data_IF_494768035057
#
_entry.id   IF_494768035057
#
_cell.length_a   1.000
_cell.length_b   1.000
_cell.length_c   1.000
_cell.angle_alpha   90.00
_cell.angle_beta   90.00
_cell.angle_gamma   90.00
#
_symmetry.space_group_name_H-M   'P 1'
#
loop_
_entity.id
_entity.type
_entity.pdbx_description
1 polymer ?
#
# COMPACT_ATOMS: atom_id res chain seq x y z
N UNK A 1 15.97 -14.70 -9.01
CA UNK A 1 16.62 -14.57 -10.11
C UNK A 1 15.54 -13.91 -10.96
N UNK A 2 15.64 -13.66 -12.19
CA UNK A 2 14.87 -12.24 -13.06
C UNK A 2 14.71 -13.25 -14.32
N UNK A 3 13.72 -13.56 -14.67
CA UNK A 3 13.19 -14.21 -16.30
C UNK A 3 12.36 -12.94 -16.78
N UNK A 4 12.42 -12.35 -17.86
CA UNK A 4 11.66 -11.61 -19.26
C UNK A 4 11.85 -12.52 -20.53
N UNK A 5 10.31 -12.56 -20.49
CA UNK A 5 9.91 -13.23 -22.13
C UNK A 5 10.74 -14.68 -22.11
N UNK A 6 10.73 -15.13 -20.57
CA UNK A 6 11.44 -16.71 -20.24
C UNK A 6 13.05 -16.70 -20.85
N UNK A 7 13.66 -15.45 -20.75
CA UNK A 7 14.62 -15.15 -21.07
C UNK A 7 15.66 -14.45 -19.54
N UNK A 8 16.84 -14.82 -19.05
CA UNK A 8 17.25 -14.35 -18.33
C UNK A 8 17.94 -12.52 -18.24
N UNK A 9 17.22 -12.01 -17.03
CA UNK A 9 17.51 -10.30 -17.57
C UNK A 9 18.93 -10.31 -16.50
N UNK A 10 19.64 -10.14 -17.16
CA UNK A 10 21.61 -9.06 -16.66
C UNK A 10 20.59 -7.26 -15.67
N UNK A 11 19.90 -7.86 -15.10
CA UNK A 11 19.55 -6.57 -14.41
C UNK A 11 21.04 -5.42 -14.11
N UNK A 12 22.29 -5.53 -14.06
CA UNK A 12 22.99 -4.46 -13.70
C UNK A 12 22.87 -3.65 -15.63
N UNK A 13 22.63 -4.38 -16.20
CA UNK A 13 22.13 -3.40 -17.77
C UNK A 13 20.85 -2.73 -17.85
N UNK A 14 20.33 -2.55 -16.18
CA UNK A 14 19.16 -1.42 -16.81
C UNK A 14 19.85 -0.08 -16.33
N UNK A 15 19.43 0.75 -16.90
CA UNK A 15 19.77 2.16 -16.34
C UNK A 15 19.07 2.94 -15.11
N UNK A 16 19.35 2.09 -13.80
CA UNK A 16 18.72 2.81 -12.39
C UNK A 16 20.37 3.20 -11.89
N UNK A 17 20.37 4.48 -11.26
CA UNK A 17 21.30 4.89 -10.24
C UNK A 17 21.75 3.90 -9.20
N UNK A 18 22.97 3.35 -9.02
CA UNK A 18 23.55 3.33 -7.80
C UNK A 18 23.06 3.60 -6.35
N UNK A 19 22.43 2.85 -5.60
CA UNK A 19 21.36 3.42 -4.16
C UNK A 19 20.13 3.71 -4.27
N UNK A 20 19.25 3.89 -5.92
CA UNK A 20 18.17 3.84 -5.90
C UNK A 20 17.24 2.89 -5.53
N UNK A 21 16.03 3.27 -5.16
CA UNK A 21 15.10 1.92 -4.45
C UNK A 21 15.11 1.00 -5.58
N UNK A 22 14.94 1.38 -6.75
CA UNK A 22 14.71 0.50 -8.19
C UNK A 22 16.06 -0.46 -8.23
N UNK A 23 16.88 0.11 -8.61
CA UNK A 23 18.15 -1.00 -7.87
C UNK A 23 18.27 -1.74 -7.08
N UNK A 24 17.68 -1.35 -5.76
CA UNK A 24 17.92 -2.18 -4.56
C UNK A 24 17.21 -3.00 -4.57
N UNK A 25 15.87 -3.05 -5.35
CA UNK A 25 14.50 -3.81 -5.84
C UNK A 25 15.01 -5.19 -6.69
N UNK A 26 15.80 -4.34 -7.70
CA UNK A 26 16.55 -5.36 -8.37
C UNK A 26 17.66 -6.28 -8.19
N UNK A 27 18.76 -5.83 -7.46
CA UNK A 27 19.80 -6.38 -6.50
C UNK A 27 18.90 -7.87 -5.67
N UNK A 28 18.09 -7.23 -4.92
CA UNK A 28 16.92 -8.20 -3.84
C UNK A 28 16.52 -9.48 -5.06
N UNK A 29 15.66 -8.74 -6.27
CA UNK A 29 15.53 -10.16 -7.13
C UNK A 29 16.26 -10.75 -7.39
N UNK A 30 17.26 -10.05 -8.05
CA UNK A 30 18.23 -11.06 -8.76
C UNK A 30 19.53 -12.12 -8.23
N UNK A 31 19.42 -11.84 -6.80
CA UNK A 31 19.89 -12.32 -5.85
C UNK A 31 19.26 -13.42 -5.21
N UNK A 32 17.67 -13.36 -5.47
CA UNK A 32 16.59 -14.73 -4.67
C UNK A 32 16.90 -15.58 -5.29
N UNK A 33 16.73 -16.77 -4.65
CA UNK A 33 16.47 -18.22 -5.28
C UNK A 33 15.35 -18.33 -6.03
N UNK A 34 14.54 -17.82 -5.67
CA UNK A 34 13.22 -17.51 -6.24
C UNK A 34 13.07 -17.00 -7.65
N UNK A 35 12.10 -17.41 -8.93
CA UNK A 35 12.12 -17.03 -9.92
C UNK A 35 10.92 -15.90 -10.35
N UNK A 36 11.67 -15.09 -10.57
CA UNK A 36 10.57 -13.49 -11.22
C UNK A 36 10.43 -14.02 -12.32
N UNK A 37 8.68 -13.83 -12.92
CA UNK A 37 8.90 -14.06 -14.45
C UNK A 37 7.81 -12.88 -14.51
N UNK A 38 8.88 -12.31 -15.85
CA UNK A 38 7.65 -11.04 -16.86
C UNK A 38 7.54 -11.33 -17.83
N UNK A 39 6.48 -10.94 -18.65
CA UNK A 39 6.37 -11.17 -19.76
C UNK A 39 6.76 -10.30 -21.02
N UNK A 40 7.34 -8.98 -20.40
CA UNK A 40 8.19 -7.90 -20.98
C UNK A 40 8.96 -7.47 -20.02
N UNK A 41 9.69 -6.53 -20.45
CA UNK A 41 10.85 -5.38 -19.89
C UNK A 41 10.27 -4.16 -19.07
N UNK A 42 8.46 -3.77 -20.04
CA UNK A 42 7.89 -2.86 -19.50
C UNK A 42 7.35 -3.66 -18.30
N UNK A 43 6.89 -4.75 -18.14
CA UNK A 43 6.21 -5.05 -17.29
C UNK A 43 7.09 -5.22 -15.86
N UNK A 44 7.99 -5.60 -15.99
CA UNK A 44 8.79 -5.56 -14.83
C UNK A 44 9.31 -3.92 -14.44
N UNK A 45 9.97 -2.75 -15.41
CA UNK A 45 9.74 -1.12 -14.98
C UNK A 45 8.71 -1.08 -14.49
N UNK A 46 7.25 -1.51 -14.77
CA UNK A 46 6.31 -0.86 -14.03
C UNK A 46 5.94 -1.61 -12.84
N UNK A 47 6.29 -2.80 -12.40
CA UNK A 47 6.53 -2.86 -11.29
C UNK A 47 7.29 -2.17 -10.08
N UNK A 48 8.78 -1.73 -10.27
CA UNK A 48 9.72 -1.03 -9.78
C UNK A 48 9.03 0.75 -9.64
N UNK A 49 8.24 1.21 -11.01
CA UNK A 49 7.50 2.31 -10.62
C UNK A 49 6.53 2.06 -10.07
N UNK A 50 5.81 1.17 -9.97
CA UNK A 50 4.46 1.34 -8.87
C UNK A 50 5.40 0.95 -7.47
N UNK A 51 6.13 0.19 -7.42
CA UNK A 51 6.49 -0.10 -5.71
C UNK A 51 7.04 1.67 -5.36
N UNK A 52 7.80 1.66 -6.21
CA UNK A 52 8.58 3.55 -6.00
C UNK A 52 6.78 4.61 -5.37
N UNK A 53 6.00 4.16 -6.36
CA UNK A 53 5.29 5.44 -6.25
C UNK A 53 4.46 4.88 -5.06
N UNK A 54 4.08 3.75 -3.99
CA UNK A 54 3.68 3.42 -3.32
C UNK A 54 4.49 3.60 -1.71
N UNK A 55 5.56 3.65 -1.97
CA UNK A 55 6.50 3.97 -1.02
C UNK A 55 6.21 5.43 -0.82
N UNK A 56 6.34 6.40 -1.85
CA UNK A 56 6.37 8.18 -1.81
C UNK A 56 5.00 8.52 -1.45
N UNK A 57 3.95 7.37 -1.78
CA UNK A 57 2.25 7.80 -1.21
C UNK A 57 2.52 7.36 0.26
N UNK A 58 2.77 6.72 0.85
CA UNK A 58 3.44 6.33 2.38
C UNK A 58 3.66 7.38 2.67
N UNK A 59 4.81 8.28 2.53
CA UNK A 59 5.86 9.01 2.60
C UNK A 59 4.89 10.43 2.85
N UNK A 60 4.06 10.62 2.00
CA UNK A 60 3.56 11.69 1.67
C UNK A 60 2.52 11.61 2.86
N UNK A 61 1.62 10.81 3.51
CA UNK A 61 0.30 10.48 4.30
C UNK A 61 1.17 10.68 5.53
N UNK A 62 2.52 10.35 5.55
CA UNK A 62 3.08 9.99 7.30
C UNK A 62 3.44 11.58 7.23
N UNK A 63 3.75 12.55 6.43
CA UNK A 63 3.76 14.09 6.65
C UNK A 63 2.66 14.90 6.40
N UNK A 64 1.43 14.20 6.24
CA UNK A 64 0.29 14.99 5.77
C UNK A 64 -0.20 14.81 7.84
N UNK A 65 -1.13 15.88 7.95
CA UNK A 65 -2.45 15.79 8.73
C UNK A 65 -3.23 14.99 8.63
N UNK A 66 -3.05 13.46 7.87
CA UNK A 66 -4.00 12.80 7.99
C UNK A 66 -4.01 11.79 9.49
N UNK A 67 -5.48 12.22 10.49
CA UNK A 67 -5.05 11.78 11.70
C UNK A 67 -5.71 9.80 11.52
N UNK A 68 -5.19 9.53 12.14
CA UNK A 68 -5.69 8.03 12.52
C UNK A 68 -7.21 8.19 13.55
N UNK A 69 -8.22 7.10 13.16
CA UNK A 69 -9.65 7.57 13.91
C UNK A 69 -10.17 6.38 13.85
N UNK A 70 -10.78 5.60 14.68
CA UNK A 70 -11.88 4.32 14.38
C UNK A 70 -12.93 4.60 13.90
N UNK A 71 -13.22 3.68 12.90
CA UNK A 71 -14.74 3.67 12.00
C UNK A 71 -15.52 4.43 12.50
N UNK A 72 -16.24 4.34 13.80
CA UNK A 72 -17.24 5.18 14.50
C UNK A 72 -17.16 6.74 14.48
N UNK A 73 -15.57 7.43 14.33
CA UNK A 73 -15.20 8.98 14.41
C UNK A 73 -14.20 8.93 13.24
N UNK A 74 -14.50 8.72 12.22
CA UNK A 74 -14.14 8.60 11.12
C UNK A 74 -14.48 9.73 10.60
N UNK A 75 -13.76 10.72 9.25
CA UNK A 75 -14.26 11.72 8.87
C UNK A 75 -13.57 11.53 7.13
N UNK A 76 -14.11 12.68 6.89
CA UNK A 76 -13.90 12.80 4.94
C UNK A 76 -13.83 13.78 4.32
N UNK A 77 -13.32 14.77 3.51
CA UNK A 77 -14.32 16.11 2.85
C UNK A 77 -15.10 16.04 2.32
N UNK A 78 -16.51 16.26 2.65
CA UNK A 78 -17.80 16.03 1.67
C UNK A 78 -17.85 17.07 0.67
N UNK A 79 -16.57 17.76 0.01
CA UNK A 79 -16.66 18.05 -1.27
C UNK A 79 -16.68 16.83 -2.32
N UNK A 80 -15.54 15.40 -1.72
CA UNK A 80 -15.24 14.55 -2.33
C UNK A 80 -16.10 13.50 -2.48
N UNK A 81 -16.60 13.63 -1.32
CA UNK A 81 -16.74 11.70 -0.51
C UNK A 81 -18.33 12.24 0.88
N UNK A 82 -18.82 10.73 0.20
CA UNK A 82 -19.89 10.86 1.50
C UNK A 82 -19.16 9.41 2.47
N UNK A 83 -19.38 9.97 3.57
CA UNK A 83 -19.32 9.25 4.78
C UNK A 83 -20.04 7.93 5.08
N UNK A 84 -20.10 6.90 4.92
CA UNK A 84 -20.93 6.22 4.80
C UNK A 84 -21.40 5.68 6.82
N UNK A 85 -22.51 5.22 7.00
CA UNK A 85 -22.73 5.17 8.15
C UNK A 85 -21.92 3.61 9.03
N UNK A 86 -20.99 3.06 8.30
CA UNK A 86 -20.11 1.66 9.17
C UNK A 86 -18.64 2.44 8.72
N UNK A 87 -18.79 3.93 8.53
CA UNK A 87 -17.20 5.19 9.02
C UNK A 87 -16.71 4.84 7.47
N UNK A 88 -17.31 4.25 6.32
CA UNK A 88 -16.40 4.57 5.29
C UNK A 88 -16.46 5.43 4.29
N UNK A 89 -15.71 5.76 3.38
CA UNK A 89 -16.29 6.64 2.07
C UNK A 89 -15.98 6.35 1.21
N UNK A 90 -17.35 6.89 0.43
CA UNK A 90 -17.84 6.70 -0.70
C UNK A 90 -17.79 7.92 -1.46
N UNK A 91 -17.32 7.60 -3.17
CA UNK A 91 -16.78 8.51 -3.32
C UNK A 91 -18.25 9.85 -4.62
N UNK A 92 -18.24 10.69 -3.79
CA UNK A 92 -19.93 11.39 -4.95
C UNK A 92 -19.87 11.29 -6.20
N UNK A 93 -21.23 11.09 -6.60
CA UNK A 93 -21.35 10.80 -7.87
C UNK A 93 -20.89 12.35 -9.16
N UNK A 94 -20.09 12.35 -9.98
CA UNK A 94 -19.67 13.16 -10.80
C UNK A 94 -18.39 13.96 -10.31
N UNK A 95 -17.94 13.30 -9.31
CA UNK A 95 -16.55 13.77 -8.56
C UNK A 95 -15.69 12.63 -9.60
N UNK A 96 -14.30 13.67 -9.67
CA UNK A 96 -13.39 12.89 -10.61
C UNK A 96 -12.41 11.91 -9.79
N UNK A 97 -12.48 10.75 -9.68
CA UNK A 97 -11.55 9.89 -8.92
C UNK A 97 -10.20 10.58 -8.42
N UNK A 98 -9.13 10.71 -9.37
CA UNK A 98 -8.08 11.18 -9.05
C UNK A 98 -7.69 12.69 -8.47
N UNK A 99 -9.08 13.60 -8.50
CA UNK A 99 -8.61 14.57 -7.66
C UNK A 99 -9.39 14.22 -6.23
N UNK A 100 -10.21 13.22 -5.98
CA UNK A 100 -10.55 12.88 -4.89
C UNK A 100 -9.30 12.63 -4.06
N UNK A 101 -9.17 11.51 -4.69
CA UNK A 101 -7.98 10.93 -3.73
C UNK A 101 -6.37 11.78 -3.32
N UNK A 102 -6.03 13.13 -4.28
CA UNK A 102 -5.05 14.08 -4.36
C UNK A 102 -5.60 15.14 -3.27
N UNK A 103 -6.75 15.22 -3.15
CA UNK A 103 -7.95 15.81 -2.12
C UNK A 103 -7.02 14.88 -0.78
N UNK A 104 -7.12 13.99 -0.41
CA UNK A 104 -7.04 13.52 0.98
C UNK A 104 -5.25 14.01 1.23
N UNK A 105 -4.44 14.07 0.45
CA UNK A 105 -2.78 14.55 0.88
C UNK A 105 -2.87 15.87 1.01
N UNK A 106 -3.70 16.48 0.41
CA UNK A 106 -3.32 18.14 0.18
C UNK A 106 -4.81 18.88 1.23
N UNK A 107 -5.55 18.28 1.64
CA UNK A 107 -6.57 18.37 2.52
C UNK A 107 -6.79 17.52 3.83
N UNK A 108 -5.50 16.79 4.20
CA UNK A 108 -5.42 15.80 5.04
C UNK A 108 -5.95 16.13 6.16
N UNK A 109 -6.02 17.05 7.06
CA UNK A 109 -6.44 17.49 8.18
C UNK A 109 -7.84 17.72 8.37
N UNK A 110 -8.96 17.31 7.17
CA UNK A 110 -10.25 17.17 6.83
C UNK A 110 -10.45 15.28 7.16
N UNK A 111 -9.38 15.27 6.82
CA UNK A 111 -9.93 13.08 6.85
C UNK A 111 -9.09 12.65 8.22
N UNK A 112 -9.56 11.78 8.81
CA UNK A 112 -9.27 10.77 9.72
C UNK A 112 -10.12 9.15 9.43
N UNK A 113 -8.72 8.58 9.57
CA UNK A 113 -9.57 7.09 9.26
C UNK A 113 -8.42 5.78 9.80
N UNK A 114 -9.26 4.66 9.59
CA UNK A 114 -8.47 3.56 10.29
C UNK A 114 -6.93 2.96 9.31
N UNK A 115 -6.11 2.33 10.12
CA UNK A 115 -5.18 1.76 9.19
C UNK A 115 -5.28 0.80 8.22
N UNK A 116 -6.23 0.39 7.88
CA UNK A 116 -6.79 -0.67 6.78
C UNK A 116 -7.10 0.41 5.53
N UNK A 117 -7.94 1.34 6.01
CA UNK A 117 -8.31 2.30 4.63
C UNK A 117 -7.34 3.07 4.35
N UNK A 118 -6.49 3.56 5.52
CA UNK A 118 -5.17 4.30 4.77
C UNK A 118 -4.46 3.60 3.65
N UNK A 119 -4.27 2.43 3.89
CA UNK A 119 -3.42 1.30 3.24
C UNK A 119 -3.93 1.82 1.59
N UNK A 120 -5.64 1.23 1.30
CA UNK A 120 -6.29 1.48 -0.05
C UNK A 120 -5.68 3.13 -0.42
N UNK A 121 -5.75 4.19 0.58
CA UNK A 121 -5.56 5.37 0.20
C UNK A 121 -4.17 5.84 -0.57
N UNK A 122 -3.03 4.80 0.17
CA UNK A 122 -1.43 4.71 -0.73
C UNK A 122 -1.81 3.83 -1.64
N UNK A 123 -2.75 2.76 -1.71
CA UNK A 123 -2.81 2.41 -3.60
C UNK A 123 -3.48 3.14 -4.43
N UNK A 124 -4.36 4.00 -4.37
CA UNK A 124 -4.93 4.76 -5.46
C UNK A 124 -4.00 5.65 -5.45
N UNK A 125 -3.21 6.36 -4.48
CA UNK A 125 -2.18 7.56 -4.97
C UNK A 125 -1.00 6.88 -5.71
N UNK A 126 -0.59 5.76 -5.35
CA UNK A 126 0.20 5.51 -6.57
C UNK A 126 0.37 5.36 -7.95
N UNK A 127 -0.85 4.32 -8.04
CA UNK A 127 -1.98 4.23 -9.12
C UNK A 127 -2.22 5.54 -9.97
N UNK A 128 -2.54 6.77 -9.23
CA UNK A 128 -3.03 8.61 -9.41
C UNK A 128 -1.91 8.78 -10.44
N UNK A 129 -0.34 8.61 -9.55
CA UNK A 129 0.70 9.34 -10.35
C UNK A 129 1.26 8.50 -11.03
N UNK A 130 0.74 7.45 -11.53
CA UNK A 130 1.08 5.97 -12.69
C UNK A 130 0.33 6.43 -13.73
N UNK A 131 -0.77 6.54 -13.98
CA UNK A 131 -1.59 6.37 -14.93
C UNK A 131 -1.75 7.57 -15.45
N UNK A 132 -2.33 7.62 -16.60
CA UNK A 132 -2.79 9.17 -17.39
C UNK A 132 -4.17 9.04 -16.75
N UNK A 133 -4.33 10.81 -16.48
CA UNK A 133 -5.29 10.58 -15.86
C UNK A 133 -7.15 10.34 -15.97
N UNK A 134 -7.63 10.50 -16.93
CA UNK A 134 -8.64 10.12 -17.58
C UNK A 134 -8.88 8.26 -17.72
N UNK A 135 -7.76 7.51 -17.69
CA UNK A 135 -7.11 6.24 -17.85
C UNK A 135 -7.68 5.87 -16.18
N UNK A 136 -6.95 6.70 -15.47
CA UNK A 136 -7.59 6.36 -13.81
C UNK A 136 -8.78 6.41 -13.52
N UNK A 137 -9.37 7.57 -14.12
CA UNK A 137 -10.55 8.09 -13.65
C UNK A 137 -11.86 6.97 -14.39
N UNK A 138 -11.84 6.51 -15.38
CA UNK A 138 -12.47 5.22 -16.25
C UNK A 138 -12.13 4.00 -15.36
N UNK A 139 -11.18 3.95 -15.31
CA UNK A 139 -10.55 2.67 -14.11
C UNK A 139 -11.36 2.31 -13.21
N UNK A 140 -11.68 3.58 -12.41
CA UNK A 140 -12.21 3.76 -11.12
C UNK A 140 -13.02 4.62 -11.13
N UNK A 141 -14.49 4.82 -12.06
CA UNK A 141 -15.47 5.72 -12.13
C UNK A 141 -15.77 5.77 -10.21
N UNK A 142 -16.35 4.82 -9.62
CA UNK A 142 -16.63 4.63 -8.26
C UNK A 142 -15.48 4.40 -7.37
N UNK A 143 -15.13 4.95 -6.17
CA UNK A 143 -14.07 4.19 -4.92
C UNK A 143 -15.14 4.28 -3.91
N UNK A 144 -15.14 3.13 -3.48
CA UNK A 144 -15.21 3.22 -1.81
C UNK A 144 -13.45 2.95 -1.02
N UNK A 145 -13.82 3.75 -0.06
CA UNK A 145 -12.52 3.53 1.13
C UNK A 145 -12.56 3.10 2.38
N UNK A 146 -12.60 1.87 2.46
CA UNK A 146 -13.36 1.40 4.18
C UNK A 146 -12.20 0.55 4.08
N UNK A 147 -12.18 -0.95 5.42
CA UNK A 147 -11.73 -1.80 5.64
C UNK A 147 -11.35 -2.93 4.39
N UNK A 148 -11.01 -4.01 4.55
CA UNK A 148 -10.77 -5.13 3.21
C UNK A 148 -11.59 -5.41 2.46
N UNK A 149 -12.98 -5.50 3.09
CA UNK A 149 -13.85 -6.00 2.69
C UNK A 149 -14.58 -5.70 1.35
N UNK A 150 -14.75 -4.09 1.53
CA UNK A 150 -15.46 -3.74 -0.04
C UNK A 150 -14.26 -2.82 -0.31
N UNK A 151 -13.49 -3.28 -1.28
CA UNK A 151 -12.44 -3.14 -2.06
C UNK A 151 -12.35 -3.27 -3.20
N UNK A 152 -12.18 -2.31 -4.31
CA UNK A 152 -11.94 -2.40 -5.59
C UNK A 152 -11.86 -3.87 -6.18
N UNK A 153 -12.22 -5.11 -7.17
CA UNK A 153 -11.65 -5.55 -7.64
C UNK A 153 -10.39 -6.41 -8.39
N UNK A 154 -9.58 -4.81 -9.01
CA UNK A 154 -8.47 -4.35 -9.10
C UNK A 154 -7.40 -4.39 -8.30
N UNK A 155 -8.05 -3.78 -7.21
CA UNK A 155 -6.91 -3.84 -5.96
C UNK A 155 -6.38 -5.22 -5.54
N UNK A 156 -7.86 -5.91 -5.64
CA UNK A 156 -8.20 -6.95 -4.17
C UNK A 156 -7.09 -7.91 -3.98
N UNK A 157 -6.11 -7.90 -4.35
CA UNK A 157 -4.89 -8.76 -4.02
C UNK A 157 -4.14 -7.92 -2.93
N UNK A 158 -4.00 -6.62 -2.83
CA UNK A 158 -3.64 -6.04 -2.05
C UNK A 158 -4.52 -6.19 -0.55
N UNK A 159 -5.20 -6.79 -0.46
CA UNK A 159 -6.30 -7.06 1.03
C UNK A 159 -5.85 -8.49 1.11
N UNK A 160 -4.76 -9.52 0.24
CA UNK A 160 -4.62 -11.17 0.67
C UNK A 160 -3.61 -11.16 0.99
N UNK A 161 -3.18 -11.77 2.22
CA UNK A 161 -1.62 -12.42 3.28
C UNK A 161 -1.16 -13.51 2.64
N UNK A 162 -0.06 -13.74 1.30
CA UNK A 162 0.86 -14.56 1.07
C UNK A 162 2.22 -14.73 1.71
N UNK A 163 2.26 -16.01 1.97
CA UNK A 163 3.88 -16.18 2.28
C UNK A 163 5.04 -16.00 1.35
N UNK A 164 5.70 -15.24 1.31
CA UNK A 164 6.79 -14.33 0.13
C UNK A 164 8.40 -15.07 0.63
N UNK A 165 9.25 -15.01 0.03
CA UNK A 165 10.69 -15.28 0.15
C UNK A 165 11.44 -13.86 0.42
N UNK A 166 11.17 -12.76 -0.35
CA UNK A 166 11.66 -11.73 -0.37
C UNK A 166 10.49 -10.65 -0.37
N UNK A 167 10.61 -10.14 0.65
CA UNK A 167 10.18 -8.02 0.87
C UNK A 167 10.66 -7.14 0.02
N UNK A 168 9.53 -6.42 -0.51
CA UNK A 168 10.24 -5.37 -1.56
C UNK A 168 9.29 -4.37 -0.45
N UNK A 169 10.36 -3.08 -1.09
CA UNK A 169 9.90 -1.82 -0.77
C UNK A 169 7.99 -1.63 -1.26
N UNK A 170 7.63 -1.08 -0.88
CA UNK A 170 5.92 -1.01 -1.36
C UNK A 170 4.75 -2.65 -0.71
N UNK A 171 5.55 -3.34 -0.54
CA UNK A 171 4.69 -4.62 0.07
C UNK A 171 3.71 -4.28 1.48
N UNK A 172 2.55 -4.91 1.73
CA UNK A 172 1.93 -4.47 2.92
C UNK A 172 1.84 -6.00 4.07
N UNK A 173 2.49 -5.36 4.80
CA UNK A 173 2.98 -6.74 5.81
C UNK A 173 2.04 -6.17 6.82
N UNK A 174 2.10 -6.98 8.10
CA UNK A 174 1.20 -7.04 9.13
C UNK A 174 1.93 -7.61 10.51
N UNK A 175 2.06 -6.95 11.27
CA UNK A 175 2.15 -6.65 12.71
C UNK A 175 1.18 -7.50 13.76
N UNK A 176 0.80 -8.54 13.85
CA UNK A 176 -0.37 -9.02 14.60
C UNK A 176 -0.06 -8.32 16.46
N UNK A 177 -0.95 -8.49 17.23
CA UNK A 177 -1.23 -8.14 18.53
C UNK A 177 -1.96 -9.35 18.99
N UNK A 178 -1.02 -10.84 19.33
CA UNK A 178 -1.88 -11.76 19.30
C UNK A 178 -2.84 -11.58 20.95
N UNK A 179 -1.96 -11.03 21.84
CA UNK A 179 -2.56 -10.92 23.42
C UNK A 179 -3.16 -9.23 23.70
N UNK A 180 -3.71 -8.73 22.85
CA UNK A 180 -4.13 -7.46 22.72
C UNK A 180 -5.10 -7.49 23.77
N UNK A 181 -4.95 -6.02 24.68
CA UNK A 181 -6.06 -5.55 25.34
C UNK A 181 -7.35 -5.22 24.79
N UNK A 182 -8.56 -6.30 25.30
CA UNK A 182 -9.95 -6.35 24.42
C UNK A 182 -10.77 -4.67 24.70
N UNK A 183 -10.25 -4.18 25.70
CA UNK A 183 -10.62 -2.51 25.99
C UNK A 183 -10.07 -1.74 24.75
N UNK A 184 -8.76 -1.80 23.93
CA UNK A 184 -8.07 -1.18 23.29
C UNK A 184 -8.46 -2.21 22.24
N UNK A 185 -9.16 -3.03 21.07
CA UNK A 185 -9.02 -3.26 19.82
C UNK A 185 -8.73 -2.75 18.35
N UNK A 186 -7.88 -1.60 18.77
CA UNK A 186 -7.82 -0.72 17.50
C UNK A 186 -6.21 -1.55 17.63
N UNK A 187 -5.46 -1.75 18.52
CA UNK A 187 -4.32 -2.67 19.00
C UNK A 187 -3.57 -3.89 18.54
N UNK A 188 -4.77 -3.93 17.82
CA UNK A 188 -4.74 -6.14 17.91
C UNK A 188 -3.95 -6.82 16.55
N UNK A 189 -3.63 -5.00 16.22
CA UNK A 189 -2.12 -5.32 14.99
C UNK A 189 -1.78 -4.08 14.17
N UNK A 190 -0.70 -3.97 13.08
CA UNK A 190 -0.82 -2.98 12.32
C UNK A 190 -0.70 -3.31 11.20
N UNK A 191 -1.31 -2.84 10.20
CA UNK A 191 -0.84 -2.59 8.83
C UNK A 191 -0.12 -1.69 8.37
N UNK A 192 1.13 -2.20 7.88
CA UNK A 192 2.09 -1.46 7.82
C UNK A 192 2.87 -1.50 5.95
N UNK A 193 3.32 -0.10 5.33
CA UNK A 193 4.00 -0.59 3.93
C UNK A 193 5.31 -0.55 5.00
N UNK A 194 6.16 -1.62 3.77
CA UNK A 194 7.88 -1.33 3.98
C UNK A 194 8.43 -0.47 2.96
N UNK A 195 9.15 0.51 3.62
CA UNK A 195 9.57 1.75 3.06
C UNK A 195 11.07 1.31 2.08
N UNK A 196 11.51 0.32 2.77
CA UNK A 196 12.89 -0.04 1.94
C UNK A 196 13.62 0.16 2.36
N UNK A 197 14.42 0.79 3.63
CA UNK A 197 15.53 0.98 4.61
C UNK A 197 15.69 0.60 5.67
N UNK A 198 14.52 -0.79 5.85
CA UNK A 198 14.55 -1.65 7.30
C UNK A 198 13.19 -0.57 8.34
N UNK A 199 12.60 0.20 7.66
CA UNK A 199 11.37 0.89 8.32
C UNK A 199 10.13 0.68 7.75
N UNK A 200 8.95 0.77 8.20
CA UNK A 200 7.56 0.53 8.03
C UNK A 200 6.92 1.94 8.48
N UNK A 201 6.25 1.98 7.23
CA UNK A 201 4.63 2.95 7.90
C UNK A 201 3.64 2.27 8.33
N UNK A 202 2.95 2.88 9.35
CA UNK A 202 1.45 2.52 9.79
C UNK A 202 0.59 3.57 10.06
N UNK A 203 -0.24 3.46 9.99
CA UNK A 203 -1.13 4.63 10.14
C UNK A 203 -1.45 4.73 11.17
N UNK A 204 -0.95 6.21 11.99
CA UNK A 204 -1.63 6.21 13.26
C UNK A 204 -0.03 6.18 13.76
N UNK A 205 0.62 5.35 13.35
CA UNK A 205 2.21 5.08 14.27
C UNK A 205 3.25 5.64 13.47
N UNK A 206 2.69 5.91 12.41
CA UNK A 206 4.10 6.49 11.56
C UNK A 206 4.35 5.68 11.32
N UNK A 207 6.30 5.71 11.10
CA UNK A 207 7.69 5.33 10.30
C UNK A 207 8.38 5.10 11.01
N UNK A 208 8.60 3.49 11.57
CA UNK A 208 9.46 2.92 12.44
C UNK A 208 9.96 1.61 12.30
N UNK A 209 11.15 1.64 12.90
CA UNK A 209 11.66 -0.33 12.80
C UNK A 209 11.00 -0.93 13.35
N UNK A 210 10.39 -2.62 13.27
CA UNK A 210 10.32 -3.60 13.69
C UNK A 210 10.02 -3.43 15.14
N UNK A 211 11.20 -3.12 15.54
CA UNK A 211 11.20 -3.20 17.35
C UNK A 211 10.28 -2.29 17.84
N UNK A 212 10.19 -1.22 17.55
CA UNK A 212 9.47 -0.04 17.80
C UNK A 212 7.66 -0.46 17.50
N UNK A 213 7.71 -0.63 16.48
CA UNK A 213 6.27 -0.99 16.42
C UNK A 213 5.81 -2.22 17.11
N UNK A 214 6.86 -3.24 17.33
CA UNK A 214 6.40 -4.57 18.49
C UNK A 214 6.32 -3.88 19.67
N UNK A 215 6.86 -2.88 20.02
CA UNK A 215 6.86 -2.54 21.87
C UNK A 215 5.64 -1.67 21.74
N UNK A 216 5.52 -0.99 20.97
CA UNK A 216 3.98 -0.15 21.00
C UNK A 216 2.68 -1.40 20.96
N UNK A 217 2.92 -2.49 20.35
CA UNK A 217 1.67 -3.21 20.99
C UNK A 217 1.57 -4.11 21.95
N UNK A 218 3.28 -4.43 22.05
CA UNK A 218 3.01 -4.91 23.34
C UNK A 218 2.89 -4.16 24.77
N UNK A 219 2.58 -2.92 24.61
CA UNK A 219 2.38 -2.11 25.51
C UNK A 219 1.02 -2.23 25.96
N UNK A 220 0.07 -2.36 24.34
CA UNK A 220 -1.43 -2.65 24.49
C UNK A 220 -2.09 -4.15 24.87
N UNK A 221 -1.31 -4.60 25.41
CA UNK A 221 -1.74 -6.31 25.64
C UNK A 221 -2.43 -6.42 27.30
N UNK A 222 -3.56 -7.54 27.09
CA UNK A 222 -4.47 -7.62 27.92
C UNK A 222 -3.34 -8.02 29.28
N UNK A 223 -3.61 -7.72 30.47
CA UNK A 223 -3.00 -8.32 31.76
C UNK A 223 -2.52 -10.10 31.83
N UNK A 224 -1.48 -10.29 32.26
CA UNK A 224 -1.07 -11.43 32.06
C UNK A 224 -0.70 -12.21 30.39
N UNK A 225 -0.74 -11.40 29.61
CA UNK A 225 -0.29 -11.44 28.36
C UNK A 225 1.08 -12.77 27.93
N UNK A 226 1.15 -13.85 27.27
CA UNK A 226 1.94 -14.06 27.26
C UNK A 226 3.05 -14.33 25.65
N UNK A 227 1.95 -14.10 24.53
CA UNK A 227 2.26 -13.84 23.09
C UNK A 227 2.99 -12.31 23.39
N UNK A 228 3.45 -12.16 22.72
CA UNK A 228 4.24 -11.09 21.69
C UNK A 228 3.71 -10.98 20.64
N UNK A 229 3.40 -9.60 20.02
CA UNK A 229 3.53 -8.80 18.61
C UNK A 229 4.75 -9.61 18.03
N UNK A 230 4.63 -9.55 16.98
CA UNK A 230 5.31 -10.17 16.11
C UNK A 230 5.05 -9.55 14.45
N UNK A 231 6.17 -9.90 13.35
CA UNK A 231 6.01 -9.55 12.10
C UNK A 231 5.63 -10.76 11.12
N UNK A 232 5.05 -10.59 11.03
CA UNK A 232 4.21 -11.94 9.87
C UNK A 232 5.22 -12.47 8.85
N UNK A 233 5.34 -13.54 8.67
CA UNK A 233 6.08 -14.31 7.14
C UNK A 233 5.39 -14.03 6.03
N UNK A 234 4.76 -13.11 5.76
CA UNK A 234 3.62 -12.40 4.60
C UNK A 234 3.41 -11.41 4.09
N UNK A 235 3.01 -10.88 2.79
CA UNK A 235 2.78 -10.24 1.97
C UNK A 235 1.57 -9.83 1.52
N UNK A 236 1.11 -8.91 1.61
CA UNK A 236 0.15 -8.53 0.07
C UNK A 236 0.83 -7.41 -0.78
N UNK A 237 0.69 -7.67 -2.07
CA UNK A 237 1.12 -6.35 -2.99
C UNK A 237 -0.14 -6.52 -4.24
N UNK A 238 -0.20 -5.48 -4.62
CA UNK A 238 -0.95 -5.41 -6.28
C UNK A 238 -0.46 -6.51 -7.08
N UNK A 239 -1.37 -6.58 -8.12
CA UNK A 239 -1.27 -7.58 -8.98
C UNK A 239 -0.41 -6.47 -10.36
N UNK A 240 0.71 -6.16 -10.16
CA UNK A 240 1.37 -5.47 -10.88
C UNK A 240 1.40 -6.02 -12.31
N UNK A 241 1.22 -7.04 -12.87
CA UNK A 241 1.36 -7.65 -14.05
C UNK A 241 -0.02 -7.55 -14.47
N UNK A 242 -1.04 -7.00 -13.79
CA UNK A 242 -2.45 -6.64 -14.51
C UNK A 242 -2.73 -4.97 -14.72
N UNK A 243 -2.10 -4.71 -13.73
CA UNK A 243 -1.46 -2.96 -13.67
C UNK A 243 -1.03 -2.71 -14.80
N UNK A 244 0.37 -3.43 -14.97
CA UNK A 244 1.16 -3.15 -16.59
C UNK A 244 0.13 -3.28 -17.67
N UNK A 245 -0.52 -4.51 -17.71
CA UNK A 245 -1.63 -4.39 -18.80
C UNK A 245 -2.25 -3.57 -19.30
N UNK A 246 -3.11 -2.89 -17.67
CA UNK A 246 -3.97 -1.98 -18.35
C UNK A 246 -3.61 -0.58 -18.52
N UNK A 247 -1.96 -0.19 -17.98
CA UNK A 247 -1.64 0.93 -18.50
C UNK A 247 -0.75 0.87 -19.80
N UNK A 248 -0.63 -0.56 -20.40
CA UNK A 248 -0.17 -0.33 -21.63
C UNK A 248 -1.15 0.00 -22.86
N UNK A 249 -2.54 -0.54 -21.98
CA UNK A 249 -3.77 -0.27 -23.43
C UNK A 249 -4.04 1.00 -22.80
N UNK A 250 -3.82 1.50 -21.36
CA UNK A 250 -4.35 3.14 -21.66
C UNK A 250 -3.02 4.07 -22.79
N UNK A 251 -1.77 3.81 -22.25
CA UNK A 251 -1.10 4.80 -23.03
C UNK A 251 -1.30 4.20 -24.65
N UNK A 252 -1.62 3.04 -25.00
CA UNK A 252 -1.45 2.68 -26.74
C UNK A 252 -2.56 3.13 -27.32
N UNK A 253 -3.50 3.60 -26.51
CA UNK A 253 -4.72 4.60 -27.07
C UNK A 253 -5.27 5.61 -27.36
N UNK A 254 -4.00 6.06 -26.72
CA UNK A 254 -3.89 7.89 -26.97
C UNK A 254 -3.01 8.37 -27.89
#
# INVERSE_FOLDING_TARGET
MILVDNRLLDASALDYPEGSMERSMLNTLSSSPERYTYDSLNQLKFELRMRKEIVAAANALNRSNLSFEVFRDSRCNPTYWRRRGDGGFELKPGVRASDAIRDIYRNSSRYGTECATAMQIIYYKALVEIFPEDAFNRMFPNITLMNWHDIAPQLREVGMMHRKRDYLPGDRRYFPNPDVDPETPEWQGENVIVMGDGTYYGHGMGRHRPDAIIRALNENRRRHATREAYLMDSAAEPDFKRFSNLYDQAAGGA
#
